data_IF_645691559428
#
_entry.id   IF_645691559428
#
_cell.length_a   1.000
_cell.length_b   1.000
_cell.length_c   1.000
_cell.angle_alpha   90.00
_cell.angle_beta   90.00
_cell.angle_gamma   90.00
#
_symmetry.space_group_name_H-M   'P 1'
#
loop_
_entity.id
_entity.type
_entity.pdbx_description
1 polymer ?
#
# COMPACT_ATOMS: atom_id res chain seq x y z
N UNK A 1 7.13 11.44 24.27
CA UNK A 1 8.58 9.99 24.85
C UNK A 1 7.73 8.87 24.07
N UNK A 2 8.45 8.28 23.14
CA UNK A 2 8.64 7.25 22.67
C UNK A 2 7.76 6.78 21.00
N UNK A 3 8.60 5.97 21.03
CA UNK A 3 8.55 5.06 19.58
C UNK A 3 7.24 4.93 18.47
N UNK A 4 7.01 5.57 17.60
CA UNK A 4 6.38 4.56 16.33
C UNK A 4 6.82 4.35 15.64
N UNK A 5 6.94 3.05 15.29
CA UNK A 5 8.00 2.44 14.34
C UNK A 5 8.07 2.35 12.45
N UNK A 6 9.05 2.68 11.86
CA UNK A 6 9.59 3.46 10.93
C UNK A 6 8.65 2.46 10.09
N UNK A 7 7.91 2.95 8.88
CA UNK A 7 7.19 2.15 7.91
C UNK A 7 8.05 0.84 7.67
N UNK A 8 9.72 1.13 7.87
CA UNK A 8 10.43 -0.63 7.11
C UNK A 8 11.14 -0.85 8.20
N UNK A 9 10.39 -0.85 9.60
CA UNK A 9 10.92 -1.98 10.76
C UNK A 9 10.16 -3.13 11.22
N UNK A 10 11.42 -4.26 10.66
CA UNK A 10 10.72 -5.44 11.14
C UNK A 10 10.58 -5.63 12.48
N UNK A 11 9.93 -5.19 13.46
CA UNK A 11 10.21 -5.78 15.06
C UNK A 11 9.45 -6.94 15.03
N UNK A 12 10.03 -8.12 15.71
CA UNK A 12 9.10 -9.87 16.09
C UNK A 12 8.16 -9.18 17.29
N UNK A 13 6.69 -9.88 16.94
CA UNK A 13 5.98 -9.55 18.05
C UNK A 13 5.66 -11.18 18.80
N UNK A 14 5.77 -11.00 20.24
CA UNK A 14 4.64 -12.29 20.84
C UNK A 14 3.58 -12.73 20.39
N UNK A 15 3.35 -14.18 20.12
CA UNK A 15 2.36 -14.74 19.68
C UNK A 15 1.58 -15.63 20.62
N UNK A 16 0.93 -14.47 20.97
CA UNK A 16 -0.44 -14.83 22.17
C UNK A 16 -1.67 -14.75 21.19
N UNK A 17 -2.49 -14.85 19.95
CA UNK A 17 -3.76 -14.72 19.99
C UNK A 17 -4.14 -16.35 20.36
N UNK A 18 -5.67 -16.12 20.77
CA UNK A 18 -6.68 -16.93 21.04
C UNK A 18 -6.78 -17.69 19.54
N UNK A 19 -6.12 -18.86 19.75
CA UNK A 19 -6.51 -19.24 17.91
C UNK A 19 -8.36 -19.76 18.17
N UNK A 20 -8.88 -18.89 16.81
CA UNK A 20 -9.90 -19.56 16.23
C UNK A 20 -9.22 -19.88 14.56
N UNK A 21 -9.36 -20.86 14.47
CA UNK A 21 -8.97 -21.77 12.83
C UNK A 21 -10.06 -21.23 12.05
N UNK A 22 -9.23 -19.90 10.68
CA UNK A 22 -9.77 -19.76 9.82
C UNK A 22 -9.29 -21.54 9.14
N UNK A 23 -10.93 -22.18 8.72
CA UNK A 23 -9.76 -23.07 8.39
C UNK A 23 -9.67 -23.08 6.62
N UNK A 24 -8.43 -23.62 6.27
CA UNK A 24 -8.24 -23.18 5.12
C UNK A 24 -9.13 -24.45 4.01
N UNK A 25 -9.95 -23.34 3.51
CA UNK A 25 -10.51 -24.07 2.65
C UNK A 25 -9.92 -24.47 0.81
N UNK A 26 -8.78 -24.88 0.78
CA UNK A 26 -8.14 -25.11 -0.31
C UNK A 26 -7.67 -26.18 -0.33
N UNK A 27 -7.70 -27.05 -1.31
CA UNK A 27 -7.48 -28.51 -1.56
C UNK A 27 -6.26 -27.74 -2.30
N UNK A 28 -4.73 -28.46 -2.12
CA UNK A 28 -3.76 -28.04 -3.03
C UNK A 28 -3.58 -28.42 -4.43
N UNK A 29 -4.13 -28.20 -5.26
CA UNK A 29 -4.31 -28.15 -7.03
C UNK A 29 -5.90 -27.62 -7.60
N UNK A 30 -5.98 -26.56 -6.50
CA UNK A 30 -7.50 -25.42 -7.48
C UNK A 30 -6.59 -24.53 -8.39
N UNK A 31 -7.09 -24.76 -9.99
CA UNK A 31 -6.79 -24.51 -11.05
C UNK A 31 -7.01 -22.84 -10.43
N UNK A 32 -6.42 -22.04 -11.27
CA UNK A 32 -6.81 -20.77 -11.63
C UNK A 32 -8.19 -20.55 -12.01
N UNK A 33 -8.79 -20.15 -11.63
CA UNK A 33 -10.17 -18.67 -12.16
C UNK A 33 -9.70 -18.49 -13.17
N UNK A 34 -8.60 -17.23 -13.26
CA UNK A 34 -8.41 -16.23 -14.19
C UNK A 34 -6.89 -16.24 -13.70
N UNK A 35 -6.27 -16.24 -15.26
CA UNK A 35 -4.67 -15.87 -15.45
C UNK A 35 -4.50 -14.70 -16.41
N UNK A 36 -3.64 -13.58 -16.31
CA UNK A 36 -2.76 -12.92 -16.88
C UNK A 36 -1.52 -12.54 -17.16
N UNK A 37 -1.06 -11.86 -17.93
CA UNK A 37 0.30 -11.40 -18.26
C UNK A 37 0.39 -9.89 -18.34
N UNK A 38 0.90 -9.01 -17.42
CA UNK A 38 1.88 -7.62 -17.37
C UNK A 38 2.96 -7.43 -17.70
N UNK A 39 3.08 -6.66 -19.17
CA UNK A 39 4.36 -6.18 -19.58
C UNK A 39 4.93 -4.95 -18.70
N UNK A 40 5.89 -4.63 -18.34
CA UNK A 40 6.26 -3.29 -17.54
C UNK A 40 6.96 -2.14 -18.98
N UNK A 41 6.41 -1.23 -18.94
CA UNK A 41 7.38 -0.16 -20.38
C UNK A 41 8.67 0.19 -19.41
N UNK A 42 9.39 -0.51 -19.24
CA UNK A 42 11.08 -0.37 -18.65
C UNK A 42 11.35 -0.76 -17.06
N UNK A 43 12.23 -0.24 -16.71
CA UNK A 43 12.04 -1.17 -15.46
C UNK A 43 11.36 -1.12 -14.30
N UNK A 44 11.71 -2.35 -13.45
CA UNK A 44 9.99 -3.10 -13.03
C UNK A 44 10.71 -3.43 -11.44
N UNK A 45 9.67 -3.20 -10.66
CA UNK A 45 10.44 -3.88 -9.33
C UNK A 45 9.07 -4.23 -8.31
N UNK A 46 8.35 -5.55 -8.88
CA UNK A 46 7.18 -6.29 -8.18
C UNK A 46 7.30 -5.84 -6.55
N UNK A 47 8.48 -6.17 -5.81
CA UNK A 47 8.94 -5.95 -4.72
C UNK A 47 8.48 -4.43 -4.26
N UNK A 48 9.50 -4.09 -4.98
CA UNK A 48 9.93 -2.36 -4.67
C UNK A 48 8.41 -1.79 -4.24
N UNK A 49 7.49 -1.99 -5.36
CA UNK A 49 6.42 -1.07 -5.39
C UNK A 49 5.18 -2.14 -4.57
N UNK A 50 4.57 -2.95 -4.43
CA UNK A 50 4.07 -3.51 -4.06
C UNK A 50 4.16 -3.74 -1.99
N UNK A 51 5.35 -3.27 -1.76
CA UNK A 51 5.66 -3.52 -0.07
C UNK A 51 4.95 -2.08 0.58
N UNK A 52 4.57 -1.47 -0.27
CA UNK A 52 3.38 -0.68 1.03
C UNK A 52 2.73 -0.88 1.06
N UNK A 53 1.85 -1.64 0.57
CA UNK A 53 0.13 -2.28 0.80
C UNK A 53 0.66 -3.33 1.87
N UNK A 54 1.43 -3.93 2.43
CA UNK A 54 2.04 -4.87 3.34
C UNK A 54 2.32 -3.96 4.79
N UNK A 55 0.77 -4.69 5.95
CA UNK A 55 1.25 -3.99 7.31
C UNK A 55 1.88 -4.79 7.89
N UNK A 56 3.17 -4.56 7.77
CA UNK A 56 4.37 -5.66 8.54
C UNK A 56 4.41 -7.49 8.00
N UNK A 57 5.09 -8.10 8.57
CA UNK A 57 5.82 -9.45 8.16
C UNK A 57 4.35 -10.68 8.15
N UNK A 58 3.96 -9.88 9.31
CA UNK A 58 2.18 -11.34 9.35
C UNK A 58 1.13 -10.61 8.81
N UNK A 59 1.23 -9.91 7.84
CA UNK A 59 -0.10 -9.19 7.46
C UNK A 59 -0.87 -10.47 6.82
N UNK A 60 -2.20 -10.65 7.11
CA UNK A 60 -2.99 -11.76 7.16
C UNK A 60 -3.80 -11.34 5.43
N UNK A 61 -3.73 -10.21 4.75
CA UNK A 61 -4.35 -10.18 3.67
C UNK A 61 -3.34 -9.72 2.50
N UNK A 62 -2.17 -9.16 2.91
CA UNK A 62 -0.48 -8.91 2.18
C UNK A 62 0.22 -9.68 1.97
N UNK A 63 1.17 -10.50 1.49
CA UNK A 63 2.38 -10.74 1.70
C UNK A 63 3.24 -10.48 0.25
N UNK A 64 4.25 -9.82 0.30
CA UNK A 64 5.23 -9.21 -0.83
C UNK A 64 6.68 -9.70 -0.58
N UNK A 65 7.02 -10.62 -1.21
CA UNK A 65 8.71 -10.66 -1.17
C UNK A 65 8.83 -11.00 -2.51
N UNK A 66 10.34 -11.52 -2.58
CA UNK A 66 11.27 -11.31 -4.05
C UNK A 66 10.79 -12.17 -4.71
N UNK A 67 10.62 -11.16 -5.94
CA UNK A 67 9.50 -11.89 -7.45
C UNK A 67 8.10 -12.28 -7.02
N UNK A 68 7.88 -11.86 -6.02
CA UNK A 68 6.22 -12.65 -5.59
C UNK A 68 5.45 -12.10 -4.33
N UNK A 69 4.14 -11.64 -4.93
CA UNK A 69 3.15 -11.30 -4.06
C UNK A 69 1.77 -12.11 -4.16
N UNK A 70 1.45 -11.95 -2.89
CA UNK A 70 -0.21 -12.00 -2.63
C UNK A 70 -1.07 -11.05 -2.02
N UNK A 71 -2.24 -11.26 -2.43
CA UNK A 71 -3.02 -9.84 -2.43
C UNK A 71 -4.21 -10.79 -2.05
N UNK A 72 -5.14 -11.07 -0.54
CA UNK A 72 -6.78 -11.05 -0.45
C UNK A 72 -7.37 -9.74 -0.16
N UNK A 73 -8.84 -10.23 -0.88
CA UNK A 73 -9.51 -8.65 -0.52
C UNK A 73 -10.65 -8.97 -1.28
N UNK A 74 -11.75 -8.21 -0.89
CA UNK A 74 -13.19 -8.35 -1.48
C UNK A 74 -13.14 -7.82 -2.73
N UNK A 75 -13.78 -8.11 -3.79
CA UNK A 75 -14.33 -7.43 -5.25
C UNK A 75 -15.89 -7.16 -4.61
N UNK A 76 -16.61 -6.53 -6.29
CA UNK A 76 -18.35 -6.48 -5.91
C UNK A 76 -18.74 -7.60 -6.06
N UNK A 77 -18.09 -9.21 -7.06
CA UNK A 77 -18.55 -9.80 -7.69
C UNK A 77 -18.12 -10.97 -6.42
N UNK A 78 -17.23 -10.34 -5.15
CA UNK A 78 -16.87 -11.62 -4.24
C UNK A 78 -15.62 -11.58 -3.76
N UNK A 79 -14.87 -12.45 -2.54
CA UNK A 79 -13.63 -12.75 -2.10
C UNK A 79 -13.01 -13.03 -3.72
N UNK A 80 -11.21 -12.59 -3.70
CA UNK A 80 -10.39 -13.13 -4.79
C UNK A 80 -9.38 -12.45 -3.78
N UNK A 81 -8.28 -13.65 -4.06
CA UNK A 81 -6.76 -14.40 -4.31
C UNK A 81 -6.17 -13.66 -5.13
N UNK A 82 -4.77 -12.80 -5.48
CA UNK A 82 -4.09 -12.86 -6.13
C UNK A 82 -2.71 -12.84 -6.00
N UNK A 83 -1.86 -13.58 -6.64
CA UNK A 83 -0.85 -14.24 -7.02
C UNK A 83 -0.01 -13.52 -8.29
N UNK A 84 0.80 -12.54 -7.82
CA UNK A 84 1.73 -12.06 -8.81
C UNK A 84 2.98 -12.51 -8.54
N UNK A 85 3.49 -12.95 -9.92
CA UNK A 85 4.94 -13.59 -9.74
C UNK A 85 5.72 -12.72 -11.21
N UNK A 86 7.01 -12.18 -11.23
CA UNK A 86 8.19 -11.94 -11.67
C UNK A 86 9.46 -12.78 -11.45
N UNK A 87 9.92 -13.15 -13.01
CA UNK A 87 10.76 -14.24 -12.38
C UNK A 87 12.04 -13.28 -12.82
N UNK A 88 13.30 -14.06 -12.39
CA UNK A 88 14.07 -13.10 -12.07
C UNK A 88 14.62 -12.62 -13.83
N UNK A 89 15.28 -11.45 -14.15
CA UNK A 89 15.98 -11.07 -15.86
C UNK A 89 16.85 -12.24 -16.13
N UNK A 90 15.95 -12.72 -16.89
CA UNK A 90 16.59 -13.91 -18.13
C UNK A 90 15.38 -14.19 -19.09
N UNK A 91 16.50 -14.53 -20.13
CA UNK A 91 15.74 -14.75 -21.47
C UNK A 91 14.49 -15.88 -21.53
N UNK A 92 13.09 -14.59 -22.02
CA UNK A 92 11.86 -14.99 -22.01
C UNK A 92 11.66 -16.38 -22.86
N UNK A 93 11.55 -17.25 -22.55
CA UNK A 93 11.10 -18.65 -23.09
C UNK A 93 9.71 -18.56 -23.42
N UNK A 94 9.01 -18.46 -24.91
CA UNK A 94 7.70 -18.30 -24.98
C UNK A 94 7.73 -19.45 -24.81
N UNK A 95 6.47 -19.30 -23.69
CA UNK A 95 5.19 -20.59 -23.60
C UNK A 95 4.53 -21.15 -24.65
N UNK A 96 4.47 -22.88 -25.66
CA UNK A 96 3.72 -22.78 -26.73
C UNK A 96 2.29 -22.82 -26.19
N UNK A 97 1.55 -21.95 -26.74
CA UNK A 97 0.17 -21.57 -26.26
C UNK A 97 -0.44 -20.03 -26.24
N UNK A 98 0.52 -18.94 -26.29
CA UNK A 98 -0.21 -17.70 -25.95
C UNK A 98 -0.29 -17.01 -26.70
N UNK A 99 -1.38 -16.63 -27.00
CA UNK A 99 -2.14 -15.66 -28.13
C UNK A 99 -1.57 -14.73 -28.30
N UNK A 100 -0.96 -13.91 -29.76
CA UNK A 100 -0.64 -13.02 -30.08
C UNK A 100 -1.12 -11.91 -29.39
N UNK A 101 0.10 -10.94 -28.56
CA UNK A 101 -0.59 -10.23 -27.83
C UNK A 101 -0.61 -8.57 -29.11
N UNK A 102 -2.38 -8.80 -28.97
CA UNK A 102 -3.14 -7.40 -30.03
C UNK A 102 -2.04 -5.90 -29.84
N UNK A 103 -1.31 -5.88 -31.02
CA UNK A 103 -0.75 -4.39 -30.95
C UNK A 103 -1.41 -3.45 -31.07
N UNK A 104 -1.77 -2.54 -30.02
CA UNK A 104 -1.99 -1.57 -30.29
C UNK A 104 -1.35 -0.22 -30.70
N UNK A 105 -1.59 -0.05 -32.59
CA UNK A 105 -1.18 1.31 -32.63
C UNK A 105 -0.35 2.52 -31.83
N UNK A 106 0.29 2.91 -31.83
CA UNK A 106 0.75 4.61 -31.41
C UNK A 106 0.20 5.09 -32.27
N UNK A 107 -0.86 6.43 -31.16
CA UNK A 107 -1.01 7.26 -31.97
C UNK A 107 0.24 8.14 -32.09
N UNK A 108 -0.25 9.28 -33.45
CA UNK A 108 0.85 10.27 -33.84
C UNK A 108 1.68 11.36 -32.96
N UNK A 109 2.52 11.38 -33.06
CA UNK A 109 3.06 12.59 -31.87
C UNK A 109 4.09 11.93 -30.70
N UNK A 110 4.95 11.10 -30.69
CA UNK A 110 5.74 11.35 -30.08
C UNK A 110 7.38 11.61 -30.60
N UNK A 111 8.23 12.77 -30.38
CA UNK A 111 9.29 13.15 -30.20
C UNK A 111 10.10 12.43 -29.86
N UNK A 112 11.43 11.90 -30.63
CA UNK A 112 12.04 10.85 -29.69
C UNK A 112 13.35 11.51 -29.47
N UNK A 113 13.97 11.71 -27.85
CA UNK A 113 14.79 12.41 -26.86
C UNK A 113 14.54 12.12 -25.64
N UNK A 114 15.38 10.82 -25.05
CA UNK A 114 15.70 10.49 -23.71
C UNK A 114 16.07 9.35 -22.83
N UNK A 115 17.10 9.06 -23.23
CA UNK A 115 17.75 8.15 -22.24
C UNK A 115 17.29 6.71 -22.27
N UNK A 116 17.31 5.49 -22.49
CA UNK A 116 17.13 4.58 -22.10
C UNK A 116 17.74 3.53 -20.94
N UNK A 117 16.83 4.36 -20.07
CA UNK A 117 17.28 2.91 -18.49
C UNK A 117 17.45 1.62 -18.82
N UNK A 118 18.36 0.81 -19.14
CA UNK A 118 18.12 -0.45 -18.91
C UNK A 118 17.24 -1.67 -20.02
N UNK A 119 17.41 -3.14 -19.58
CA UNK A 119 17.01 -3.52 -21.17
C UNK A 119 15.51 -4.04 -20.58
N UNK A 120 15.28 -4.99 -21.16
CA UNK A 120 13.34 -5.38 -20.92
C UNK A 120 13.26 -6.49 -19.72
N UNK A 121 11.97 -5.22 -18.80
CA UNK A 121 11.63 -5.84 -17.61
C UNK A 121 11.18 -7.35 -17.77
N UNK A 122 11.01 -7.69 -16.57
CA UNK A 122 10.67 -9.11 -16.97
C UNK A 122 9.03 -9.42 -16.61
N UNK A 123 8.23 -9.99 -17.09
CA UNK A 123 6.67 -10.05 -17.25
C UNK A 123 6.48 -10.50 -15.80
N UNK A 124 5.24 -9.48 -15.36
CA UNK A 124 4.70 -9.95 -14.04
C UNK A 124 3.41 -11.02 -14.30
N UNK A 125 3.57 -12.49 -13.90
CA UNK A 125 2.51 -13.20 -14.44
C UNK A 125 1.51 -13.42 -13.60
N UNK A 126 0.42 -13.02 -13.13
CA UNK A 126 -0.58 -12.90 -12.28
C UNK A 126 -1.64 -14.18 -12.41
N UNK A 127 -2.14 -14.67 -11.39
CA UNK A 127 -3.01 -15.85 -11.24
C UNK A 127 -3.98 -15.35 -10.08
N UNK A 128 -5.41 -15.41 -10.23
CA UNK A 128 -6.34 -15.01 -9.45
C UNK A 128 -7.33 -16.59 -9.42
N UNK A 129 -8.33 -16.65 -7.83
CA UNK A 129 -8.57 -17.64 -7.08
C UNK A 129 -9.84 -16.28 -6.85
N UNK A 130 -11.18 -17.63 -6.82
CA UNK A 130 -12.33 -16.78 -6.34
C UNK A 130 -13.23 -16.36 -6.90
N UNK A 131 -14.57 -16.02 -6.41
CA UNK A 131 -15.66 -15.08 -7.27
C UNK A 131 -14.88 -14.16 -7.83
N UNK A 132 -14.82 -13.44 -7.52
CA UNK A 132 -13.84 -11.92 -7.92
C UNK A 132 -12.51 -11.87 -8.03
N UNK A 133 -12.36 -13.44 -8.69
CA UNK A 133 -10.75 -13.39 -10.07
C UNK A 133 -10.84 -12.29 -10.91
N UNK A 134 -11.96 -12.33 -11.75
CA UNK A 134 -11.53 -11.76 -13.16
C UNK A 134 -11.75 -10.21 -12.86
N UNK A 135 -12.59 -9.32 -11.77
CA UNK A 135 -12.64 -8.41 -11.32
C UNK A 135 -11.13 -7.61 -10.55
N UNK A 136 -10.63 -8.70 -10.00
CA UNK A 136 -9.05 -8.61 -9.34
C UNK A 136 -8.00 -8.31 -10.56
N UNK A 137 -8.32 -8.99 -11.78
CA UNK A 137 -7.58 -9.05 -12.57
C UNK A 137 -7.64 -7.70 -13.39
N UNK A 138 -8.88 -7.28 -13.68
CA UNK A 138 -9.34 -6.12 -14.64
C UNK A 138 -8.21 -5.18 -13.63
N UNK A 139 -8.61 -5.04 -12.57
CA UNK A 139 -7.43 -3.70 -11.36
C UNK A 139 -5.60 -3.74 -11.64
N UNK A 140 -5.59 -5.24 -12.02
CA UNK A 140 -4.02 -5.57 -11.88
C UNK A 140 -2.89 -4.36 -12.59
N UNK A 141 -3.29 -4.23 -14.33
CA UNK A 141 -2.06 -2.92 -14.66
C UNK A 141 -2.17 -1.65 -13.59
N UNK A 142 -3.39 -1.14 -13.20
CA UNK A 142 -3.39 0.03 -12.20
C UNK A 142 -2.87 -0.24 -11.10
N UNK A 143 -3.07 -1.66 -10.22
CA UNK A 143 -2.15 -1.55 -9.41
C UNK A 143 -0.73 -2.12 -9.25
N UNK A 144 -0.27 -2.53 -10.23
CA UNK A 144 1.37 -2.09 -10.64
C UNK A 144 1.71 -1.01 -10.85
N UNK A 145 1.49 0.27 -10.92
CA UNK A 145 1.24 1.56 -11.11
C UNK A 145 1.49 1.50 -12.49
N UNK A 146 0.51 1.16 -13.53
CA UNK A 146 0.98 1.46 -14.81
C UNK A 146 0.64 2.87 -15.76
N UNK A 147 -0.13 3.95 -14.58
CA UNK A 147 -0.06 4.72 -15.14
C UNK A 147 0.42 5.68 -14.21
N UNK A 148 1.82 5.19 -13.60
CA UNK A 148 2.24 5.99 -12.63
C UNK A 148 3.73 6.54 -13.32
N UNK A 149 3.04 7.79 -13.81
CA UNK A 149 4.55 8.72 -14.94
C UNK A 149 5.54 9.36 -13.73
N UNK A 150 6.97 8.53 -13.92
CA UNK A 150 7.62 9.60 -13.50
C UNK A 150 8.71 10.32 -14.22
N UNK A 151 8.54 10.50 -15.61
CA UNK A 151 8.68 11.58 -16.44
C UNK A 151 9.22 12.70 -15.90
N UNK A 152 8.36 14.04 -15.14
CA UNK A 152 8.40 15.01 -14.36
C UNK A 152 9.79 15.32 -13.23
N UNK A 153 9.56 13.76 -12.59
CA UNK A 153 10.67 13.26 -11.59
C UNK A 153 11.47 13.23 -11.71
N UNK A 154 11.73 12.72 -13.09
CA UNK A 154 13.50 12.47 -13.96
C UNK A 154 13.80 13.03 -14.56
N UNK A 155 12.96 14.26 -15.36
CA UNK A 155 13.55 15.52 -15.60
C UNK A 155 14.87 15.56 -15.13
N UNK A 156 15.96 16.50 -16.10
CA UNK A 156 17.18 16.38 -15.88
C UNK A 156 16.90 17.94 -14.87
N UNK A 157 15.70 18.73 -14.93
CA UNK A 157 16.11 20.17 -14.53
C UNK A 157 15.18 19.89 -13.16
N UNK A 158 14.35 19.64 -12.90
CA UNK A 158 14.07 18.55 -11.55
C UNK A 158 15.12 17.65 -10.84
N UNK A 159 15.94 17.05 -11.15
CA UNK A 159 16.45 16.07 -10.70
C UNK A 159 17.89 16.95 -10.11
N UNK A 160 17.85 17.80 -10.76
CA UNK A 160 19.10 18.97 -10.80
C UNK A 160 18.60 20.18 -9.12
N UNK A 161 17.83 19.76 -8.93
CA UNK A 161 17.11 20.78 -7.55
C UNK A 161 17.29 19.30 -6.37
N UNK A 162 16.77 18.00 -6.85
CA UNK A 162 17.17 17.20 -5.98
C UNK A 162 18.07 17.32 -4.67
N UNK A 163 18.39 16.81 -3.86
CA UNK A 163 19.60 16.63 -2.98
C UNK A 163 20.32 15.32 -3.62
N UNK A 164 21.73 15.02 -3.58
CA UNK A 164 22.39 13.99 -4.23
C UNK A 164 21.49 12.43 -3.74
N UNK A 165 21.42 12.43 -2.36
CA UNK A 165 21.32 10.83 -1.74
C UNK A 165 19.73 10.63 -2.08
N UNK A 166 18.99 11.40 -2.82
CA UNK A 166 17.56 11.30 -3.59
C UNK A 166 17.87 10.83 -4.36
N UNK A 167 18.33 11.40 -5.94
CA UNK A 167 19.04 10.95 -6.71
C UNK A 167 19.70 10.08 -7.07
N UNK A 168 20.70 9.65 -5.88
CA UNK A 168 21.30 8.27 -5.97
C UNK A 168 20.21 7.22 -5.51
N UNK A 169 18.84 6.90 -4.59
CA UNK A 169 18.34 6.70 -4.35
C UNK A 169 16.88 6.22 -5.89
N UNK A 170 17.14 6.87 -6.51
CA UNK A 170 16.24 6.84 -7.30
C UNK A 170 16.90 6.13 -8.38
N UNK A 171 17.91 6.50 -8.96
CA UNK A 171 18.89 6.00 -9.80
C UNK A 171 19.25 3.85 -9.23
N UNK A 172 19.05 3.85 -7.61
CA UNK A 172 19.37 2.60 -7.61
C UNK A 172 17.92 1.72 -7.81
N UNK A 173 17.01 2.49 -8.01
CA UNK A 173 15.12 2.01 -7.77
C UNK A 173 14.78 2.46 -8.90
N UNK A 174 15.24 2.14 -9.98
CA UNK A 174 14.57 2.59 -11.43
C UNK A 174 12.93 2.34 -11.62
N UNK A 175 12.96 1.13 -10.95
CA UNK A 175 11.64 -0.26 -11.12
C UNK A 175 10.94 0.02 -10.04
N UNK A 176 10.70 1.13 -9.50
CA UNK A 176 9.72 1.64 -8.18
C UNK A 176 8.82 2.14 -9.04
N UNK A 177 7.55 1.96 -8.95
CA UNK A 177 6.19 2.59 -9.30
C UNK A 177 5.47 2.61 -8.07
N UNK A 178 4.58 3.76 -7.62
CA UNK A 178 3.66 4.20 -6.92
C UNK A 178 2.17 3.14 -7.03
N UNK A 179 1.30 1.93 -6.15
CA UNK A 179 0.83 1.55 -6.99
C UNK A 179 -0.78 2.01 -6.56
N UNK A 180 -1.20 1.70 -7.12
CA UNK A 180 -2.79 2.14 -7.43
C UNK A 180 -4.05 1.05 -7.25
N UNK A 181 -4.14 0.87 -5.57
CA UNK A 181 -5.35 -0.43 -5.52
C UNK A 181 -6.64 -0.14 -5.98
N UNK A 182 -7.07 0.98 -5.94
CA UNK A 182 -8.36 1.64 -6.21
C UNK A 182 -9.33 1.21 -5.00
N UNK A 183 -8.97 0.51 -3.84
CA UNK A 183 -9.80 0.27 -2.66
C UNK A 183 -9.91 0.85 -2.02
N UNK A 184 -10.54 1.95 -1.56
CA UNK A 184 -10.59 2.65 -0.60
C UNK A 184 -10.57 2.40 0.68
N UNK A 185 -11.81 2.25 0.22
CA UNK A 185 -12.42 1.41 1.71
C UNK A 185 -11.34 0.34 2.47
N UNK A 186 -10.77 -0.99 1.77
CA UNK A 186 -9.55 -1.40 2.16
C UNK A 186 -8.38 -0.87 2.65
N UNK A 187 -8.35 0.04 2.26
CA UNK A 187 -6.90 1.44 2.60
C UNK A 187 -7.33 2.13 3.88
N UNK A 188 -8.88 2.39 3.92
CA UNK A 188 -9.01 3.40 5.21
C UNK A 188 -9.03 2.73 6.66
N UNK A 189 -9.17 1.18 6.56
CA UNK A 189 -9.77 0.78 7.79
C UNK A 189 -8.31 0.02 8.18
N UNK A 190 -7.25 0.00 7.88
CA UNK A 190 -6.07 -0.24 8.64
C UNK A 190 -5.50 1.27 8.83
N UNK A 191 -5.35 2.15 7.84
CA UNK A 191 -4.78 3.51 8.36
C UNK A 191 -5.86 4.11 9.59
N UNK A 192 -6.83 3.81 9.89
CA UNK A 192 -7.26 4.10 10.70
C UNK A 192 -7.01 3.73 12.69
N UNK A 193 -6.80 2.48 12.13
CA UNK A 193 -6.39 1.75 12.75
C UNK A 193 -4.90 1.89 13.71
N UNK A 194 -3.88 2.98 12.63
CA UNK A 194 -2.69 3.40 12.92
C UNK A 194 -2.87 4.58 13.84
N UNK A 195 -4.10 5.26 13.64
CA UNK A 195 -4.31 6.58 13.91
C UNK A 195 -3.68 6.50 15.66
N UNK A 196 -2.66 7.39 15.59
CA UNK A 196 -2.01 7.74 17.23
C UNK A 196 -1.87 6.84 17.95
N UNK A 197 -1.25 5.24 17.98
CA UNK A 197 -0.77 4.36 18.18
C UNK A 197 0.63 3.88 18.03
N UNK A 198 1.50 3.04 18.41
CA UNK A 198 1.94 2.36 17.99
C UNK A 198 1.98 1.31 16.55
N UNK A 199 2.80 1.29 15.96
CA UNK A 199 2.28 0.42 14.58
C UNK A 199 2.24 -1.08 15.07
N UNK A 200 3.04 -1.51 16.56
CA UNK A 200 2.45 -2.96 16.91
C UNK A 200 1.54 -3.27 17.25
N UNK A 201 0.79 -1.96 18.13
CA UNK A 201 -0.23 -2.27 18.54
C UNK A 201 -1.50 -2.09 17.40
N UNK A 202 -1.33 -1.51 16.50
CA UNK A 202 -1.89 -1.17 15.03
C UNK A 202 -2.31 -2.76 14.07
N UNK A 203 -0.91 -3.01 13.62
CA UNK A 203 -0.95 -4.48 13.14
C UNK A 203 -1.46 -5.57 14.17
N UNK A 204 -1.44 -5.52 15.63
CA UNK A 204 -2.35 -6.41 16.41
C UNK A 204 -4.07 -6.16 16.01
N UNK A 205 -4.21 -4.76 15.89
CA UNK A 205 -5.67 -4.97 15.63
C UNK A 205 -5.95 -5.35 14.59
N UNK A 206 -5.43 -5.14 13.12
CA UNK A 206 -5.88 -5.52 11.57
C UNK A 206 -5.30 -7.07 11.90
N UNK A 207 -4.21 -8.11 12.47
CA UNK A 207 -4.29 -9.34 12.87
C UNK A 207 -5.68 -9.72 13.26
N UNK A 208 -5.96 -9.07 14.55
CA UNK A 208 -7.57 -9.53 15.35
C UNK A 208 -8.82 -9.44 14.47
N UNK A 209 -8.61 -8.31 13.85
CA UNK A 209 -10.03 -7.76 13.19
C UNK A 209 -9.76 -9.27 12.25
N UNK A 210 -9.12 -9.21 11.08
CA UNK A 210 -8.95 -10.24 10.44
C UNK A 210 -9.11 -11.40 10.35
N UNK A 211 -8.86 -12.21 11.43
CA UNK A 211 -8.81 -13.34 11.75
C UNK A 211 -9.57 -13.57 12.24
N UNK A 212 -10.89 -13.03 13.25
CA UNK A 212 -12.06 -13.10 13.77
C UNK A 212 -13.22 -12.59 13.03
N UNK A 213 -13.30 -11.91 12.38
CA UNK A 213 -14.34 -11.21 11.58
C UNK A 213 -14.30 -11.19 9.78
N UNK A 214 -13.03 -11.76 9.35
CA UNK A 214 -12.52 -12.01 7.86
C UNK A 214 -12.72 -13.47 7.53
N UNK A 215 -12.99 -13.73 6.33
CA UNK A 215 -13.28 -14.99 5.66
C UNK A 215 -12.02 -15.45 4.94
N UNK A 216 -12.40 -16.85 4.79
CA UNK A 216 -11.43 -17.43 4.30
C UNK A 216 -10.92 -17.20 2.46
N UNK A 217 -9.93 -16.79 2.38
CA UNK A 217 -9.01 -16.14 1.15
C UNK A 217 -8.99 -17.34 -0.10
N UNK A 218 -9.86 -17.36 -0.73
CA UNK A 218 -10.12 -18.26 -1.58
C UNK A 218 -8.88 -18.71 -2.63
N UNK A 219 -8.77 -20.26 -2.96
CA UNK A 219 -7.60 -20.79 -3.87
C UNK A 219 -6.80 -21.55 -3.02
N UNK A 220 -5.37 -21.38 -3.37
CA UNK A 220 -4.68 -22.25 -2.40
C UNK A 220 -3.48 -20.68 -2.46
N UNK A 221 -3.55 -20.27 -1.41
CA UNK A 221 -3.49 -18.98 -0.55
C UNK A 221 -2.03 -19.48 0.11
N UNK A 222 -0.84 -18.74 0.83
CA UNK A 222 0.12 -19.32 1.70
C UNK A 222 -0.74 -18.90 3.10
N UNK A 223 -0.21 -20.44 4.00
CA UNK A 223 -1.09 -20.10 5.34
C UNK A 223 -1.30 -19.02 6.17
N UNK A 224 -2.45 -19.10 6.88
CA UNK A 224 -2.92 -17.87 7.42
C UNK A 224 -2.84 -16.31 6.78
N UNK A 225 -3.58 -16.74 5.06
CA UNK A 225 -3.73 -15.39 4.88
C UNK A 225 -5.55 -15.71 4.86
N UNK A 226 -6.31 -14.25 4.86
CA UNK A 226 -7.46 -14.24 4.56
C UNK A 226 -8.14 -13.04 3.80
N UNK A 227 -9.22 -13.16 3.92
CA UNK A 227 -10.13 -11.75 2.93
C UNK A 227 -10.33 -11.42 4.44
N UNK A 228 -10.17 -9.79 4.55
CA UNK A 228 -10.72 -9.03 5.40
C UNK A 228 -12.15 -9.01 5.78
N UNK A 229 -12.56 -8.46 6.94
CA UNK A 229 -14.00 -7.88 7.14
C UNK A 229 -14.12 -6.92 5.95
N UNK A 230 -15.61 -7.45 5.58
CA UNK A 230 -16.15 -6.26 4.29
C UNK A 230 -16.92 -5.22 5.74
N UNK A 231 -17.78 -4.17 5.00
CA UNK A 231 -18.18 -2.84 5.71
C UNK A 231 -19.53 -3.85 6.38
N UNK A 232 -20.23 -5.08 5.56
CA UNK A 232 -21.28 -5.23 6.60
C UNK A 232 -20.85 -5.94 7.73
N UNK A 233 -19.66 -6.59 7.63
CA UNK A 233 -19.22 -7.56 8.51
C UNK A 233 -18.62 -6.84 9.47
N UNK A 234 -17.98 -5.94 9.30
CA UNK A 234 -17.12 -4.87 10.25
C UNK A 234 -18.31 -3.95 11.16
N UNK A 235 -19.63 -3.76 10.33
CA UNK A 235 -20.68 -2.66 11.54
C UNK A 235 -21.45 -3.79 12.45
N UNK A 236 -21.20 -5.35 12.31
CA UNK A 236 -21.54 -5.98 13.64
C UNK A 236 -20.70 -6.78 14.11
N UNK A 237 -19.51 -6.45 14.32
CA UNK A 237 -18.03 -6.52 15.37
C UNK A 237 -18.93 -5.96 16.86
N UNK A 238 -19.09 -6.36 17.20
CA UNK A 238 -19.92 -6.40 18.95
C UNK A 238 -18.44 -5.22 20.00
N UNK A 239 -19.06 -4.44 19.97
CA UNK A 239 -18.01 -2.96 21.17
C UNK A 239 -17.12 -4.10 21.50
N UNK A 240 -17.24 -5.04 22.79
CA UNK A 240 -16.31 -5.36 23.32
C UNK A 240 -15.18 -6.56 22.54
N UNK A 241 -15.79 -6.81 21.40
CA UNK A 241 -14.39 -7.11 20.30
C UNK A 241 -13.20 -5.88 19.52
N UNK A 242 -13.85 -4.49 19.52
CA UNK A 242 -13.38 -3.48 19.35
C UNK A 242 -12.40 -3.59 20.31
N UNK A 243 -12.47 -3.71 22.18
CA UNK A 243 -11.36 -3.81 23.13
C UNK A 243 -10.49 -4.88 23.05
N UNK A 244 -11.57 -5.85 22.65
CA UNK A 244 -9.71 -7.23 22.41
C UNK A 244 -9.01 -6.93 21.71
N UNK A 245 -9.47 -6.34 20.55
CA UNK A 245 -8.14 -5.74 19.27
C UNK A 245 -7.78 -4.10 19.53
N UNK A 246 -7.93 -4.10 21.06
CA UNK A 246 -6.98 -3.20 21.34
C UNK A 246 -7.33 -1.47 20.30
N UNK A 247 -8.73 -1.22 19.94
CA UNK A 247 -9.07 -0.41 19.60
C UNK A 247 -9.98 0.44 20.68
N UNK A 248 -9.90 1.83 20.62
CA UNK A 248 -10.91 2.38 21.21
C UNK A 248 -12.02 3.17 20.41
N UNK A 249 -12.92 3.65 21.19
CA UNK A 249 -14.09 4.15 20.98
C UNK A 249 -14.08 5.12 19.53
N UNK A 250 -12.71 6.15 19.74
CA UNK A 250 -12.56 7.17 18.61
C UNK A 250 -12.49 6.66 17.25
N UNK A 251 -11.56 5.43 17.11
CA UNK A 251 -11.48 4.75 15.85
C UNK A 251 -12.17 3.66 15.64
N UNK A 252 -12.65 2.92 16.44
CA UNK A 252 -13.97 1.97 15.99
C UNK A 252 -15.09 2.52 15.23
N UNK A 253 -15.32 3.95 16.07
CA UNK A 253 -16.58 4.48 15.80
C UNK A 253 -16.50 4.98 14.50
N UNK A 254 -14.99 5.46 13.78
CA UNK A 254 -14.43 6.16 12.47
C UNK A 254 -14.33 4.94 11.62
N UNK A 255 -14.00 3.92 11.94
CA UNK A 255 -14.43 2.57 10.78
C UNK A 255 -16.01 2.67 10.93
N UNK A 256 -16.55 2.43 11.93
CA UNK A 256 -18.53 2.14 11.60
C UNK A 256 -18.97 3.13 10.72
N UNK A 257 -17.82 4.45 10.86
CA UNK A 257 -18.79 5.34 10.01
C UNK A 257 -18.03 5.58 8.50
N UNK A 258 -17.00 5.08 8.26
CA UNK A 258 -16.31 4.68 6.77
C UNK A 258 -17.61 3.13 6.49
N UNK A 259 -17.58 2.46 6.73
CA UNK A 259 -18.54 1.47 6.87
C UNK A 259 -19.69 1.66 5.87
N UNK A 260 -20.56 2.68 6.81
CA UNK A 260 -21.72 3.22 6.55
C UNK A 260 -21.54 3.70 4.89
N UNK A 261 -20.45 4.62 5.04
CA UNK A 261 -20.21 5.38 3.45
C UNK A 261 -19.38 4.35 2.68
N UNK A 262 -19.17 3.29 3.07
CA UNK A 262 -18.42 2.62 2.17
C UNK A 262 -18.65 2.53 0.48
N UNK A 263 -20.28 2.02 0.27
CA UNK A 263 -20.00 2.29 -0.99
C UNK A 263 -19.90 3.58 -2.24
N UNK A 264 -19.68 4.51 -1.28
CA UNK A 264 -19.46 5.91 -1.81
C UNK A 264 -18.07 5.95 -1.99
N UNK A 265 -17.24 5.46 -0.36
CA UNK A 265 -15.55 5.71 -0.68
C UNK A 265 -15.29 4.31 -1.98
N UNK A 266 -15.73 3.52 -2.21
CA UNK A 266 -15.06 2.62 -3.05
C UNK A 266 -15.28 2.96 -4.74
N UNK A 267 -16.65 3.65 -4.86
CA UNK A 267 -16.99 4.59 -6.12
C UNK A 267 -15.66 5.70 -6.62
N UNK A 268 -15.03 6.41 -5.38
CA UNK A 268 -13.53 7.27 -5.24
C UNK A 268 -12.86 6.90 -5.80
N UNK A 269 -12.40 5.64 -5.56
CA UNK A 269 -11.10 4.57 -5.94
C UNK A 269 -11.34 4.65 -7.33
N UNK A 270 -12.52 4.45 -8.45
CA UNK A 270 -12.13 4.11 -10.12
C UNK A 270 -12.04 5.84 -10.59
N UNK A 271 -12.58 6.93 -9.45
CA UNK A 271 -11.91 7.90 -10.12
C UNK A 271 -10.65 8.81 -10.38
N UNK A 272 -10.12 9.89 -11.41
CA UNK A 272 -8.95 10.56 -11.70
C UNK A 272 -8.53 11.22 -10.24
N UNK A 273 -7.63 11.11 -9.70
CA UNK A 273 -6.63 11.79 -8.72
C UNK A 273 -6.75 13.12 -8.70
N UNK A 274 -7.53 14.22 -7.97
CA UNK A 274 -7.65 15.05 -7.44
C UNK A 274 -8.10 15.92 -6.71
N UNK A 275 -7.97 17.29 -6.08
CA UNK A 275 -8.10 17.51 -4.79
C UNK A 275 -9.44 17.04 -4.46
N UNK A 276 -10.17 17.18 -4.87
CA UNK A 276 -12.06 17.07 -4.33
C UNK A 276 -12.01 15.30 -3.68
N UNK A 277 -10.24 14.36 -4.50
CA UNK A 277 -10.88 12.90 -4.02
C UNK A 277 -10.61 13.32 -2.49
N UNK A 278 -9.67 14.18 -2.12
CA UNK A 278 -9.04 14.43 -0.15
C UNK A 278 -10.08 14.88 0.34
N UNK A 279 -10.60 15.91 -0.58
CA UNK A 279 -11.24 16.70 0.63
C UNK A 279 -12.75 15.85 0.93
N UNK A 280 -13.04 14.72 -0.41
CA UNK A 280 -14.40 13.87 -0.17
C UNK A 280 -13.92 12.76 1.16
N UNK A 281 -12.65 12.49 1.00
CA UNK A 281 -12.55 11.91 1.93
C UNK A 281 -12.56 12.06 3.81
N UNK A 282 -11.97 13.05 3.49
CA UNK A 282 -12.29 13.72 4.63
C UNK A 282 -13.39 14.49 5.18
N UNK A 283 -14.48 14.76 4.84
CA UNK A 283 -16.26 14.38 4.66
C UNK A 283 -16.14 13.64 6.06
N UNK A 284 -15.80 12.32 6.48
CA UNK A 284 -16.21 11.27 7.25
C UNK A 284 -15.52 12.10 8.69
N UNK A 285 -16.17 12.02 9.38
CA UNK A 285 -15.84 12.32 11.06
C UNK A 285 -14.56 11.63 11.05
N UNK A 286 -13.49 11.96 11.45
CA UNK A 286 -12.53 11.32 12.04
C UNK A 286 -11.45 11.05 11.08
N UNK A 287 -11.87 10.97 9.90
CA UNK A 287 -10.68 10.93 8.62
C UNK A 287 -9.82 12.28 8.65
N UNK A 288 -8.81 12.82 9.10
CA UNK A 288 -7.88 13.86 8.78
C UNK A 288 -7.23 13.86 7.61
N UNK A 289 -6.07 15.27 7.74
CA UNK A 289 -4.97 15.06 6.46
C UNK A 289 -4.65 14.02 6.30
N UNK A 290 -3.92 13.39 7.73
CA UNK A 290 -3.06 12.11 7.55
C UNK A 290 -3.87 10.89 6.82
N UNK A 291 -4.71 10.54 7.28
CA UNK A 291 -5.42 9.09 6.49
C UNK A 291 -6.14 9.50 5.43
N UNK A 292 -6.40 10.44 4.82
CA UNK A 292 -6.57 10.99 3.49
C UNK A 292 -5.28 10.31 3.22
N UNK A 293 -4.09 10.96 3.38
CA UNK A 293 -2.87 11.11 2.69
C UNK A 293 -2.05 9.17 2.47
N UNK A 294 -2.23 8.70 3.84
CA UNK A 294 -2.09 6.97 3.65
C UNK A 294 -2.57 6.15 2.47
N UNK A 295 -4.04 6.86 2.52
CA UNK A 295 -4.60 6.20 1.71
C UNK A 295 -5.02 6.44 0.02
N UNK A 296 -4.79 8.01 0.05
CA UNK A 296 -4.31 7.95 -1.68
C UNK A 296 -3.24 7.33 -2.15
N UNK A 297 -2.25 7.76 -1.48
CA UNK A 297 -0.73 6.98 -1.59
C UNK A 297 -1.06 5.27 -2.40
N UNK A 298 -1.81 5.14 -1.30
CA UNK A 298 -2.04 3.43 -1.82
C UNK A 298 -3.12 2.83 -2.53
N UNK A 299 -4.20 3.48 -2.85
CA UNK A 299 -5.42 3.92 -3.72
C UNK A 299 -5.02 4.49 -4.77
N UNK A 300 -4.81 5.30 -5.10
CA UNK A 300 -4.87 6.76 -6.51
C UNK A 300 -2.76 6.57 -6.99
N UNK A 301 -2.24 5.83 -6.09
CA UNK A 301 -0.56 6.32 -6.41
C UNK A 301 -0.32 7.33 -6.37
N UNK A 302 -0.60 8.20 -5.30
CA UNK A 302 -0.61 9.72 -5.10
C UNK A 302 0.82 10.43 -4.84
N UNK A 303 1.27 11.21 -5.70
CA UNK A 303 2.72 11.05 -6.17
C UNK A 303 3.28 12.54 -4.84
N UNK A 304 2.60 13.32 -4.48
CA UNK A 304 2.14 14.47 -3.70
C UNK A 304 1.47 14.30 -2.35
N UNK A 305 0.62 13.75 -2.03
CA UNK A 305 0.11 13.51 -0.94
C UNK A 305 1.21 13.48 0.33
N UNK A 306 1.85 14.14 0.87
CA UNK A 306 2.50 14.17 2.40
C UNK A 306 1.38 13.69 3.53
N UNK A 307 1.72 12.91 4.73
CA UNK A 307 0.98 12.15 5.60
C UNK A 307 1.38 13.53 6.54
N UNK A 308 0.42 14.43 6.58
CA UNK A 308 0.93 15.83 7.67
C UNK A 308 0.28 15.57 9.05
N UNK A 309 1.20 15.35 9.76
CA UNK A 309 0.57 15.43 11.10
C UNK A 309 1.20 13.65 11.54
N UNK A 310 1.89 13.01 10.82
CA UNK A 310 2.54 11.99 11.11
C UNK A 310 3.63 12.17 12.24
N UNK A 311 3.53 11.36 13.08
CA UNK A 311 4.56 11.82 14.38
C UNK A 311 6.21 12.08 14.24
N UNK A 312 6.68 11.32 13.52
CA UNK A 312 7.99 11.12 12.56
C UNK A 312 8.66 12.08 11.84
N UNK A 313 7.24 12.20 10.62
CA UNK A 313 7.83 12.86 9.23
C UNK A 313 8.50 13.80 9.14
N UNK A 314 7.79 14.74 9.90
CA UNK A 314 8.36 15.69 9.60
C UNK A 314 9.88 16.36 10.06
N UNK A 315 9.62 15.92 11.71
CA UNK A 315 11.41 15.94 12.49
C UNK A 315 12.13 15.02 11.47
N UNK A 316 11.80 13.81 10.74
CA UNK A 316 12.41 12.85 9.96
C UNK A 316 13.13 13.88 8.72
N UNK A 317 11.95 14.43 7.61
CA UNK A 317 12.15 15.62 6.64
C UNK A 317 13.18 16.62 7.38
N UNK A 318 12.74 17.21 8.52
CA UNK A 318 13.89 18.51 8.76
C UNK A 318 15.08 17.87 8.70
N UNK A 319 15.57 17.13 9.62
CA UNK A 319 16.47 16.16 10.10
C UNK A 319 17.48 15.94 8.67
N UNK A 320 16.75 15.59 7.37
CA UNK A 320 17.47 14.75 6.48
C UNK A 320 17.53 15.90 5.68
N UNK A 321 16.76 17.27 5.52
CA UNK A 321 17.18 18.49 4.49
C UNK A 321 18.37 19.35 5.64
N UNK A 322 18.12 19.80 6.63
CA UNK A 322 18.38 20.81 7.39
C UNK A 322 19.45 20.13 8.54
N UNK A 323 19.85 19.15 8.96
CA UNK A 323 19.83 18.81 10.01
C UNK A 323 19.55 18.89 11.43
N UNK A 324 18.08 19.79 11.02
CA UNK A 324 17.53 20.25 12.65
C UNK A 324 15.91 19.68 12.10
N UNK A 325 15.63 19.40 13.43
CA UNK A 325 13.87 19.08 14.02
C UNK A 325 13.35 20.12 13.30
N UNK A 326 12.11 19.89 12.48
CA UNK A 326 10.92 20.99 12.14
C UNK A 326 9.77 20.17 12.35
N UNK A 327 8.95 21.53 12.66
CA UNK A 327 7.69 21.04 12.32
C UNK A 327 6.54 20.78 11.31
N UNK A 328 4.79 20.46 11.16
CA UNK A 328 4.39 20.13 9.75
C UNK A 328 4.57 21.40 8.82
N UNK A 329 4.32 22.22 9.12
CA UNK A 329 4.68 23.53 9.02
C UNK A 329 5.72 23.97 7.78
N UNK A 330 6.59 23.41 8.55
CA UNK A 330 8.04 23.79 8.04
C UNK A 330 8.71 22.27 7.39
N UNK A 331 8.06 21.55 7.38
CA UNK A 331 8.16 20.29 6.66
C UNK A 331 7.93 20.58 5.30
N UNK A 332 6.60 21.34 5.20
CA UNK A 332 5.40 21.42 3.87
C UNK A 332 6.69 22.74 3.47
N UNK A 333 6.93 23.96 4.03
CA UNK A 333 8.28 24.66 3.17
C UNK A 333 9.09 23.99 2.46
N UNK A 334 9.97 22.84 3.29
CA UNK A 334 10.87 22.22 3.13
C UNK A 334 10.84 21.41 2.04
N UNK A 335 9.05 21.03 1.47
CA UNK A 335 9.18 19.72 0.42
C UNK A 335 8.14 20.53 -0.78
N UNK A 336 8.15 22.13 -0.69
CA UNK A 336 7.46 23.21 -1.20
C UNK A 336 8.07 23.17 -2.80
N UNK A 337 9.74 23.05 -3.13
CA UNK A 337 10.06 22.92 -4.17
C UNK A 337 10.12 21.81 -4.97
N UNK A 338 9.34 20.65 -4.43
CA UNK A 338 9.11 19.55 -5.12
C UNK A 338 7.78 18.82 -5.08
N UNK A 339 6.48 20.14 -5.05
CA UNK A 339 5.29 20.04 -4.97
C UNK A 339 4.89 19.05 -6.66
N UNK A 340 3.80 18.69 -6.61
CA UNK A 340 3.16 17.07 -7.34
C UNK A 340 4.37 16.12 -7.41
N UNK A 341 5.44 15.97 -6.44
CA UNK A 341 6.28 15.15 -6.49
C UNK A 341 6.79 14.88 -4.86
N UNK A 342 5.89 15.60 -3.41
CA UNK A 342 6.66 15.64 -2.71
C UNK A 342 6.65 14.13 -1.58
N UNK A 343 5.64 13.44 -2.63
CA UNK A 343 5.50 11.90 -1.96
C UNK A 343 6.83 11.07 -2.39
N UNK A 344 6.77 11.49 -3.48
CA UNK A 344 8.21 10.56 -4.19
C UNK A 344 8.87 10.46 -3.54
N UNK A 345 9.47 12.63 -3.41
CA UNK A 345 10.78 13.05 -2.70
C UNK A 345 10.58 12.02 -1.01
N UNK A 346 9.82 11.72 -0.76
CA UNK A 346 9.59 11.31 1.06
C UNK A 346 9.92 9.57 0.71
N UNK A 347 9.66 9.10 -0.26
CA UNK A 347 9.56 7.86 -0.66
C UNK A 347 11.12 7.05 -0.64
N UNK A 348 11.72 8.19 -1.79
CA UNK A 348 13.15 8.28 -1.94
C UNK A 348 13.88 8.70 -1.12
N UNK A 349 13.67 9.97 -0.03
CA UNK A 349 14.04 9.49 0.97
C UNK A 349 14.31 8.41 1.97
N UNK A 350 13.13 7.78 1.94
CA UNK A 350 13.22 5.81 2.91
C UNK A 350 14.24 5.55 2.38
N UNK A 351 14.43 5.54 0.77
CA UNK A 351 15.62 4.60 0.39
C UNK A 351 16.94 4.95 0.12
N UNK A 352 17.22 5.73 0.87
CA UNK A 352 18.48 6.37 1.37
C UNK A 352 19.25 5.65 2.41
N UNK A 353 18.17 5.52 2.98
CA UNK A 353 18.75 4.45 4.67
C UNK A 353 18.99 5.91 5.70
N UNK A 354 19.04 7.31 5.66
CA UNK A 354 19.12 7.91 5.96
C UNK A 354 18.24 7.70 7.58
N UNK A 355 18.64 7.83 8.95
CA UNK A 355 18.16 7.88 10.08
C UNK A 355 18.28 8.95 10.62
N UNK A 356 17.23 9.54 11.28
CA UNK A 356 16.87 11.05 12.15
C UNK A 356 18.08 10.42 13.82
N UNK A 357 18.65 11.68 14.39
CA UNK A 357 18.86 11.18 16.01
C UNK A 357 17.80 10.32 16.20
N UNK A 358 18.22 9.76 17.32
CA UNK A 358 17.31 9.46 18.14
C UNK A 358 17.48 9.75 19.79
N UNK A 359 16.10 10.31 20.21
CA UNK A 359 16.40 10.92 21.55
C UNK A 359 15.65 10.64 22.54
N UNK A 360 15.64 9.49 23.44
CA UNK A 360 14.67 9.03 24.55
C UNK A 360 13.53 7.61 24.44
N UNK A 361 13.29 7.42 25.50
CA UNK A 361 12.59 5.31 25.70
C UNK A 361 11.89 5.35 24.38
N UNK A 362 11.47 3.95 24.05
CA UNK A 362 10.36 3.46 23.44
C UNK A 362 9.01 4.15 24.27
N UNK A 363 7.85 4.02 23.41
CA UNK A 363 5.90 3.55 24.18
C UNK A 363 6.25 2.80 24.14
N UNK A 364 5.87 2.46 25.34
CA UNK A 364 5.18 0.84 25.79
C UNK A 364 3.73 0.99 25.25
N UNK A 365 2.95 -0.37 24.63
CA UNK A 365 1.92 -0.23 24.30
C UNK A 365 0.61 0.35 25.29
N UNK A 366 -0.44 0.95 25.28
CA UNK A 366 -1.50 1.43 26.16
C UNK A 366 -2.44 0.19 26.22
N UNK A 367 -2.49 -0.46 27.87
CA UNK A 367 -3.54 -1.09 27.87
C UNK A 367 -5.13 -0.59 28.16
N UNK A 368 -5.53 -0.57 27.22
CA UNK A 368 -7.30 0.04 27.26
C UNK A 368 -8.20 -1.32 27.57
N UNK A 369 -7.82 -2.42 28.75
CA UNK A 369 -8.67 -3.37 29.05
C UNK A 369 -9.37 -2.87 30.28
N UNK A 370 -8.56 -2.03 30.70
CA UNK A 370 -9.33 -1.41 32.26
C UNK A 370 -10.13 -0.30 31.87
N UNK A 371 -10.63 0.32 30.57
CA UNK A 371 -11.75 1.39 30.49
C UNK A 371 -12.55 1.44 29.77
#
# INVERSE_FOLDING_TARGET
MGQVGQPWEHGRVPSSLPASPLHAGGHPGTAPAATSVWVPQGPYSLESTLSVLQRGTHDPCTRVGRGEAWLCFSTPEGPASLRLTQPAAGPVAAEPGAAKPAVAEPPPHSSPAGHSFGGPSSPVRIRAWGPGARAALAGVPRLLGAGDDWSGFDESGFRASLPRAVNEARRRNPGLRLPATGRVFDALVPAILEQKVTVIEARYAWRYLVRRFGSPAPGPVPEGMAVAPDAHALRRVPSWEWHAARVDAKRSMTILRAAEAAAGLDRLGSRELTDGVSATLQTVPGIGPWTAAEVLQRTHGDPDSVSVGDFHLAAWVGYALTGRKTDDAGMLRLLEPWAGHRQRFVRMLGLTGFRKPSYGPRLSPEDHRRR
#
